data_IF_357690351801
#
_entry.id   IF_357690351801
#
_cell.length_a   1.000
_cell.length_b   1.000
_cell.length_c   1.000
_cell.angle_alpha   90.00
_cell.angle_beta   90.00
_cell.angle_gamma   90.00
#
_symmetry.space_group_name_H-M   'P 1'
#
loop_
_entity.id
_entity.type
_entity.pdbx_description
1 polymer ?
#
# COMPACT_ATOMS: atom_id res chain seq x y z
N UNK A 1 9.16 27.75 -5.26
CA UNK A 1 10.43 26.44 -5.04
C UNK A 1 9.89 26.29 -3.70
N UNK A 2 9.45 25.09 -3.30
CA UNK A 2 8.83 24.80 -2.34
C UNK A 2 9.49 23.53 -1.28
N UNK A 3 9.83 24.26 -0.55
CA UNK A 3 10.23 22.80 0.53
C UNK A 3 8.89 22.04 0.79
N UNK A 4 7.95 22.36 0.63
CA UNK A 4 6.75 21.63 1.10
C UNK A 4 6.65 20.46 -0.36
N UNK A 5 7.40 20.28 -0.75
CA UNK A 5 7.06 19.43 -2.04
C UNK A 5 8.28 18.20 -1.56
N UNK A 6 9.18 18.36 -0.59
CA UNK A 6 10.01 17.61 -0.35
C UNK A 6 9.37 16.27 0.79
N UNK A 7 8.50 16.41 1.45
CA UNK A 7 7.65 15.22 2.46
C UNK A 7 6.92 14.76 1.66
N UNK A 8 6.89 13.44 1.57
CA UNK A 8 5.77 12.46 1.94
C UNK A 8 4.93 12.26 0.61
N UNK A 9 4.54 12.40 -0.56
CA UNK A 9 4.06 11.90 -1.26
C UNK A 9 4.32 10.52 -1.30
N UNK A 10 3.98 9.12 -1.07
CA UNK A 10 3.70 8.12 -0.40
C UNK A 10 4.09 7.86 -2.59
N UNK A 11 5.11 7.21 -2.71
CA UNK A 11 5.18 7.43 -4.30
C UNK A 11 4.51 6.59 -5.07
N UNK A 12 3.40 6.96 -5.67
CA UNK A 12 1.81 6.86 -6.24
C UNK A 12 2.61 5.31 -6.93
N UNK A 13 1.40 4.41 -6.79
CA UNK A 13 2.19 2.71 -7.16
C UNK A 13 2.16 2.57 -8.74
N UNK A 14 1.68 3.53 -9.57
CA UNK A 14 1.84 4.02 -10.70
C UNK A 14 3.65 4.30 -11.20
N UNK A 15 4.31 5.30 -10.31
CA UNK A 15 5.17 5.54 -10.39
C UNK A 15 6.26 4.59 -10.01
N UNK A 16 6.26 3.50 -8.90
CA UNK A 16 7.40 2.36 -8.34
C UNK A 16 7.24 1.07 -9.98
N UNK A 17 5.58 1.37 -10.33
CA UNK A 17 5.50 0.33 -11.45
C UNK A 17 6.36 0.70 -13.12
N UNK A 18 6.43 2.24 -12.99
CA UNK A 18 7.08 2.65 -14.20
C UNK A 18 8.58 2.77 -14.04
N UNK A 19 9.07 3.04 -12.72
CA UNK A 19 10.37 2.61 -12.55
C UNK A 19 11.08 0.92 -12.55
N UNK A 20 10.10 0.21 -11.82
CA UNK A 20 10.32 -1.49 -11.99
C UNK A 20 10.61 -1.59 -13.45
N UNK A 21 9.49 -1.05 -14.65
CA UNK A 21 9.59 -1.67 -15.63
C UNK A 21 10.79 -1.00 -16.40
N UNK A 22 11.57 0.14 -16.37
CA UNK A 22 12.39 0.68 -16.83
C UNK A 22 13.49 0.10 -16.29
N UNK A 23 13.80 -0.25 -15.23
CA UNK A 23 14.93 -1.46 -14.74
C UNK A 23 14.89 -2.65 -15.39
N UNK A 24 13.07 -3.04 -15.73
CA UNK A 24 13.87 -4.20 -16.16
C UNK A 24 14.27 -4.15 -17.64
N UNK A 25 13.55 -3.18 -18.39
CA UNK A 25 13.89 -2.67 -20.11
C UNK A 25 15.37 -2.67 -19.78
N UNK A 26 16.20 -1.58 -19.12
CA UNK A 26 17.56 -1.96 -18.84
C UNK A 26 18.05 -2.79 -18.76
N UNK A 27 17.74 -3.56 -17.59
CA UNK A 27 18.68 -4.68 -17.19
C UNK A 27 18.60 -5.89 -18.28
N UNK A 28 17.69 -5.73 -19.27
CA UNK A 28 17.62 -6.75 -20.46
C UNK A 28 18.38 -6.22 -21.56
N UNK A 29 18.25 -4.64 -21.67
CA UNK A 29 19.12 -4.06 -22.83
C UNK A 29 20.61 -4.30 -22.33
N UNK A 30 20.89 -4.06 -21.19
CA UNK A 30 22.31 -3.98 -20.50
C UNK A 30 23.19 -5.60 -20.83
N UNK A 31 22.31 -6.80 -20.36
CA UNK A 31 22.66 -8.04 -20.57
C UNK A 31 22.89 -8.29 -22.30
N UNK A 32 21.80 -7.67 -23.12
CA UNK A 32 22.10 -8.03 -24.42
C UNK A 32 23.60 -7.11 -25.07
N UNK A 33 23.50 -5.97 -24.58
CA UNK A 33 25.18 -5.12 -24.90
C UNK A 33 26.47 -6.03 -24.24
N UNK A 34 25.97 -6.53 -23.12
CA UNK A 34 27.38 -7.00 -22.48
C UNK A 34 27.91 -8.15 -22.66
N UNK A 35 27.02 -9.36 -23.79
CA UNK A 35 26.94 -10.38 -24.41
C UNK A 35 27.48 -10.38 -25.42
N UNK A 36 27.24 -8.54 -25.91
CA UNK A 36 28.50 -7.88 -27.21
C UNK A 36 29.51 -8.36 -26.93
N UNK A 37 29.92 -7.36 -25.85
CA UNK A 37 31.12 -7.50 -25.29
C UNK A 37 32.03 -8.28 -24.60
N UNK A 38 31.63 -9.29 -24.79
CA UNK A 38 31.95 -10.58 -24.19
C UNK A 38 32.51 -10.41 -22.62
N UNK A 39 31.88 -10.43 -22.14
CA UNK A 39 31.64 -9.48 -20.93
C UNK A 39 30.54 -10.22 -19.80
N UNK A 40 31.14 -11.26 -19.09
CA UNK A 40 29.92 -12.39 -18.57
C UNK A 40 29.57 -11.22 -17.03
N UNK A 41 30.67 -11.26 -16.39
CA UNK A 41 30.64 -10.10 -14.77
C UNK A 41 29.61 -9.36 -14.95
N UNK A 42 29.59 -8.53 -16.48
CA UNK A 42 28.90 -7.62 -16.40
C UNK A 42 27.49 -7.77 -16.88
N UNK A 43 27.21 -9.17 -17.23
CA UNK A 43 26.00 -9.34 -17.81
C UNK A 43 24.92 -9.92 -17.10
N UNK A 44 25.52 -10.28 -15.44
CA UNK A 44 25.50 -11.00 -14.21
C UNK A 44 24.79 -9.79 -13.67
N UNK A 45 25.66 -8.93 -13.50
CA UNK A 45 25.17 -7.14 -12.89
C UNK A 45 23.75 -6.86 -13.70
N UNK A 46 23.97 -6.92 -14.59
CA UNK A 46 22.62 -6.28 -15.23
C UNK A 46 21.56 -6.72 -15.67
N UNK A 47 21.41 -8.33 -15.23
CA UNK A 47 20.65 -9.27 -14.63
C UNK A 47 20.37 -9.32 -13.16
N UNK A 48 20.89 -8.82 -12.04
CA UNK A 48 20.48 -8.53 -11.04
C UNK A 48 19.54 -6.83 -10.61
N UNK A 49 20.29 -6.12 -11.67
CA UNK A 49 19.40 -4.90 -11.77
C UNK A 49 18.08 -4.87 -12.31
N UNK A 50 17.73 -5.88 -13.79
CA UNK A 50 16.85 -6.46 -14.22
C UNK A 50 15.65 -7.03 -13.04
N UNK A 51 16.60 -8.20 -11.87
CA UNK A 51 15.62 -9.07 -11.38
C UNK A 51 14.89 -8.05 -10.05
N UNK A 52 15.76 -6.95 -9.67
CA UNK A 52 15.30 -6.10 -8.26
C UNK A 52 14.31 -5.35 -8.96
N UNK A 53 14.42 -4.59 -10.18
CA UNK A 53 13.11 -4.16 -10.80
C UNK A 53 11.58 -5.19 -10.94
N UNK A 54 12.02 -6.56 -11.48
CA UNK A 54 10.94 -7.23 -11.30
C UNK A 54 10.51 -7.66 -10.09
N UNK A 55 11.11 -7.94 -9.32
CA UNK A 55 11.17 -7.82 -7.77
C UNK A 55 9.75 -7.30 -7.41
N UNK A 56 10.30 -5.65 -7.56
CA UNK A 56 9.44 -4.52 -6.92
C UNK A 56 8.31 -4.49 -7.66
N UNK A 57 8.24 -4.66 -9.25
CA UNK A 57 6.77 -4.81 -9.98
C UNK A 57 6.21 -6.18 -9.20
N UNK A 58 6.52 -7.08 -8.77
CA UNK A 58 5.44 -8.44 -8.00
C UNK A 58 4.95 -8.12 -6.73
N UNK A 59 6.00 -7.61 -5.87
CA UNK A 59 5.45 -6.64 -4.65
C UNK A 59 4.65 -5.66 -4.79
N UNK A 60 4.39 -4.64 -5.59
CA UNK A 60 3.30 -3.95 -6.17
C UNK A 60 2.42 -4.27 -6.04
N UNK A 61 2.42 -5.10 -7.44
CA UNK A 61 1.33 -6.13 -8.20
C UNK A 61 0.26 -6.74 -7.24
N UNK A 62 1.23 -7.32 -5.90
CA UNK A 62 0.05 -8.50 -4.85
C UNK A 62 -0.18 -7.41 -3.96
N UNK A 63 0.86 -6.84 -3.26
CA UNK A 63 0.26 -5.57 -1.99
C UNK A 63 -0.78 -4.54 -2.26
N UNK A 64 -0.75 -3.88 -3.39
CA UNK A 64 -1.53 -2.96 -3.74
C UNK A 64 -2.81 -3.54 -3.75
N UNK A 65 -3.36 -4.43 -4.20
CA UNK A 65 -4.36 -5.05 -4.71
C UNK A 65 -4.99 -5.94 -3.50
N UNK A 66 -4.28 -6.13 -2.28
CA UNK A 66 -4.48 -6.30 -0.94
C UNK A 66 -4.95 -5.27 -0.07
N UNK A 67 -4.21 -4.66 -0.09
CA UNK A 67 -4.65 -3.33 0.76
C UNK A 67 -5.20 -2.35 0.59
N UNK A 68 -6.15 -2.35 -0.96
CA UNK A 68 -6.77 -1.52 -1.29
C UNK A 68 -8.33 -2.51 -1.21
N UNK A 69 -8.38 -3.81 -1.39
CA UNK A 69 -9.60 -4.45 -0.53
C UNK A 69 -9.18 -4.72 0.67
N UNK A 70 -8.60 -4.70 1.68
CA UNK A 70 -8.46 -4.37 3.02
C UNK A 70 -9.34 -3.14 3.43
N UNK A 71 -8.66 -1.98 2.88
CA UNK A 71 -9.41 -0.82 2.90
C UNK A 71 -10.67 -0.72 2.95
N UNK A 72 -10.99 -1.20 1.67
CA UNK A 72 -12.60 -1.25 1.20
C UNK A 72 -13.26 -2.15 2.18
N UNK A 73 -13.05 -3.11 3.00
CA UNK A 73 -13.38 -3.86 3.65
C UNK A 73 -14.19 -3.34 5.36
N UNK A 74 -12.86 -2.37 5.20
CA UNK A 74 -13.09 -1.29 6.62
C UNK A 74 -13.82 -0.58 7.16
N UNK A 75 -14.33 -0.02 5.36
CA UNK A 75 -15.17 1.31 5.07
C UNK A 75 -16.56 0.32 4.80
N UNK A 76 -16.88 -0.36 4.58
CA UNK A 76 -17.98 -1.41 4.54
C UNK A 76 -18.62 -1.33 6.21
N UNK A 77 -17.72 -1.96 6.84
CA UNK A 77 -17.66 -2.25 8.44
C UNK A 77 -18.03 -1.08 8.84
N UNK A 78 -17.64 -0.15 8.74
CA UNK A 78 -17.75 1.11 9.48
C UNK A 78 -19.02 1.54 8.87
N UNK A 79 -19.33 1.33 7.65
CA UNK A 79 -20.98 1.86 7.14
C UNK A 79 -22.22 1.42 7.27
N UNK A 80 -21.61 -0.13 8.20
CA UNK A 80 -22.81 -0.87 8.84
C UNK A 80 -22.77 -0.20 10.13
N UNK A 81 -21.40 0.00 11.16
CA UNK A 81 -21.58 0.54 12.48
C UNK A 81 -22.50 1.52 12.87
N UNK A 82 -22.50 2.40 11.82
CA UNK A 82 -23.18 3.55 11.28
C UNK A 82 -24.35 3.79 11.43
N UNK A 83 -24.84 2.73 10.44
CA UNK A 83 -26.24 2.28 10.27
C UNK A 83 -26.96 2.17 11.87
N UNK A 84 -26.24 1.05 12.20
CA UNK A 84 -26.60 0.54 13.54
C UNK A 84 -27.04 1.55 14.78
N UNK A 85 -26.11 2.58 15.01
CA UNK A 85 -26.20 3.26 15.68
C UNK A 85 -27.05 4.38 15.43
N UNK A 86 -27.33 4.83 13.96
CA UNK A 86 -28.27 5.49 13.69
C UNK A 86 -29.71 5.24 14.38
N UNK A 87 -29.64 3.70 13.97
CA UNK A 87 -30.91 2.92 14.39
C UNK A 87 -31.08 3.25 16.15
N UNK A 88 -30.10 2.97 16.55
CA UNK A 88 -30.30 2.72 18.36
C UNK A 88 -31.06 3.64 18.66
N UNK A 89 -30.16 5.18 17.71
CA UNK A 89 -30.79 6.69 18.00
C UNK A 89 -32.07 6.78 17.51
N UNK A 90 -32.68 6.39 16.84
CA UNK A 90 -33.79 7.08 16.34
C UNK A 90 -34.87 5.60 17.17
N UNK A 91 -34.39 4.48 17.65
CA UNK A 91 -35.27 3.85 18.67
C UNK A 91 -35.76 4.65 20.18
N UNK A 92 -34.70 5.55 20.18
CA UNK A 92 -34.94 6.47 21.16
C UNK A 92 -33.56 6.56 22.68
N UNK A 93 -32.63 5.81 22.23
CA UNK A 93 -31.04 5.19 22.70
C UNK A 93 -30.41 7.23 22.98
N UNK A 94 -30.39 7.15 23.68
CA UNK A 94 -29.53 8.55 24.29
C UNK A 94 -27.95 8.69 23.78
N UNK A 95 -28.17 9.66 22.95
CA UNK A 95 -26.78 9.85 21.83
C UNK A 95 -25.59 10.16 22.39
N UNK A 96 -25.52 10.56 23.58
CA UNK A 96 -24.18 10.57 24.80
C UNK A 96 -24.00 9.57 24.75
N UNK A 97 -25.12 8.78 25.87
CA UNK A 97 -24.95 7.71 26.32
C UNK A 97 -23.97 5.94 25.33
N UNK A 98 -24.47 6.49 23.83
CA UNK A 98 -24.02 5.44 23.00
C UNK A 98 -23.06 5.98 22.32
N UNK A 99 -22.12 7.30 22.42
CA UNK A 99 -20.94 7.56 22.39
C UNK A 99 -20.21 7.68 22.77
N UNK A 100 -20.52 7.70 24.20
CA UNK A 100 -19.81 6.94 25.42
C UNK A 100 -19.43 5.29 25.61
N UNK A 101 -20.34 4.46 24.94
CA UNK A 101 -19.73 3.14 24.47
C UNK A 101 -19.16 2.85 23.30
N UNK A 102 -19.59 3.63 22.97
CA UNK A 102 -18.74 3.34 21.39
C UNK A 102 -17.16 3.90 21.36
N UNK A 103 -16.83 4.64 22.55
CA UNK A 103 -15.61 5.73 22.67
C UNK A 103 -15.00 4.10 23.55
N UNK A 104 -16.19 3.76 24.80
CA UNK A 104 -15.41 2.81 25.41
C UNK A 104 -15.11 1.78 24.89
N UNK A 105 -15.79 1.15 24.04
CA UNK A 105 -15.32 0.28 22.56
C UNK A 105 -14.12 0.36 22.14
N UNK A 106 -13.82 1.36 21.72
CA UNK A 106 -12.90 1.54 20.70
C UNK A 106 -11.44 2.18 21.54
N UNK A 107 -11.23 2.33 22.49
CA UNK A 107 -10.68 2.36 23.58
C UNK A 107 -9.61 0.92 24.09
N UNK A 108 -10.60 -0.08 24.45
CA UNK A 108 -10.61 -1.23 24.82
C UNK A 108 -10.18 -2.18 23.00
N UNK A 109 -9.89 -1.58 22.15
CA UNK A 109 -10.01 -2.30 21.21
C UNK A 109 -8.11 -1.97 20.78
N UNK A 110 -8.24 -0.54 20.97
CA UNK A 110 -6.55 0.04 21.04
C UNK A 110 -5.61 -1.20 22.02
N UNK A 111 -6.21 -0.96 23.29
CA UNK A 111 -5.18 -1.87 24.35
C UNK A 111 -5.10 -3.00 23.85
N UNK A 112 -5.81 -3.82 22.70
CA UNK A 112 -6.21 -5.48 22.66
C UNK A 112 -5.21 -5.19 21.66
N UNK A 113 -4.92 -4.47 20.68
CA UNK A 113 -4.04 -4.55 19.35
C UNK A 113 -2.67 -4.02 19.68
N UNK A 114 -2.38 -3.53 20.63
CA UNK A 114 -1.14 -2.67 21.51
C UNK A 114 -0.43 -3.99 22.03
N UNK A 115 -0.65 -4.86 22.64
CA UNK A 115 -0.20 -5.79 23.26
C UNK A 115 0.31 -7.13 22.96
#
# INVERSE_FOLDING_TARGET
MSAADAQTRIVAPSVVRAVGLVFCVTGIAGMIITSIADSIDAAIAFGFVGATGALALLLVGVLVPAVERAASLDEEQASRLEERVQRLVAAGADEGEVRAAVDAATELGRRSRGG
#
